data_IF_557269865357
#
_entry.id   IF_557269865357
#
_cell.length_a   1.000
_cell.length_b   1.000
_cell.length_c   1.000
_cell.angle_alpha   90.00
_cell.angle_beta   90.00
_cell.angle_gamma   90.00
#
_symmetry.space_group_name_H-M   'P 1'
#
loop_
_entity.id
_entity.type
_entity.pdbx_description
1 polymer ?
#
# COMPACT_ATOMS: atom_id res chain seq x y z
N UNK A 1 -50.93 -27.07 -30.00
CA UNK A 1 -50.95 -27.74 -29.16
C UNK A 1 -49.47 -27.07 -28.98
N UNK A 2 -49.48 -25.84 -27.59
CA UNK A 2 -48.05 -24.93 -27.53
C UNK A 2 -47.11 -25.33 -26.51
N UNK A 3 -46.04 -25.73 -27.09
CA UNK A 3 -44.74 -26.50 -25.94
C UNK A 3 -44.72 -25.02 -24.97
N UNK A 4 -45.41 -25.13 -23.54
CA UNK A 4 -44.75 -24.05 -22.49
C UNK A 4 -43.29 -24.34 -22.30
N UNK A 5 -42.56 -24.17 -22.95
CA UNK A 5 -41.13 -24.04 -22.56
C UNK A 5 -41.31 -23.66 -20.91
N UNK A 6 -40.63 -25.40 -20.15
CA UNK A 6 -40.78 -25.23 -18.78
C UNK A 6 -39.28 -24.02 -18.44
N UNK A 7 -39.56 -22.63 -18.35
CA UNK A 7 -38.05 -22.09 -17.49
C UNK A 7 -37.81 -23.24 -16.43
N UNK A 8 -36.81 -23.26 -16.64
CA UNK A 8 -36.28 -23.95 -15.38
C UNK A 8 -35.42 -22.95 -14.81
N UNK A 9 -35.84 -23.20 -13.21
CA UNK A 9 -35.55 -22.16 -11.86
C UNK A 9 -34.40 -21.78 -12.01
N UNK A 10 -33.64 -20.67 -12.50
CA UNK A 10 -32.54 -20.35 -12.24
C UNK A 10 -32.27 -20.05 -11.24
N UNK A 11 -32.42 -20.79 -9.91
CA UNK A 11 -31.43 -21.13 -8.67
C UNK A 11 -30.31 -19.98 -8.77
N UNK A 12 -30.82 -19.05 -8.19
CA UNK A 12 -29.69 -18.19 -7.72
C UNK A 12 -29.28 -18.30 -6.53
N UNK A 13 -28.01 -19.52 -6.98
CA UNK A 13 -27.29 -20.11 -5.82
C UNK A 13 -26.36 -19.05 -5.17
N UNK A 14 -26.39 -18.67 -4.29
CA UNK A 14 -26.09 -17.43 -3.54
C UNK A 14 -24.16 -17.97 -2.99
N UNK A 15 -23.23 -17.52 -3.83
CA UNK A 15 -21.69 -17.81 -4.34
C UNK A 15 -20.88 -17.06 -2.74
N UNK A 16 -19.89 -17.91 -2.73
CA UNK A 16 -19.16 -16.89 -1.39
C UNK A 16 -19.15 -15.75 -1.45
N UNK A 17 -18.81 -15.25 -2.79
CA UNK A 17 -18.59 -13.38 -2.70
C UNK A 17 -19.77 -12.78 -2.37
N UNK A 18 -20.73 -13.38 -2.88
CA UNK A 18 -22.07 -12.44 -2.55
C UNK A 18 -22.64 -12.56 -1.08
N UNK A 19 -21.96 -13.48 -0.51
CA UNK A 19 -21.75 -12.77 1.23
C UNK A 19 -20.86 -12.24 1.53
N UNK A 20 -19.73 -12.09 0.87
CA UNK A 20 -18.50 -11.27 1.30
C UNK A 20 -18.78 -9.81 0.76
N UNK A 21 -19.84 -9.67 0.04
CA UNK A 21 -20.32 -8.37 -0.30
C UNK A 21 -21.14 -7.72 0.55
N UNK A 22 -22.18 -8.65 0.79
CA UNK A 22 -23.30 -8.57 1.88
C UNK A 22 -22.00 -8.17 3.19
N UNK A 23 -21.50 -8.62 3.14
CA UNK A 23 -20.42 -8.54 4.88
C UNK A 23 -20.09 -6.86 4.36
N UNK A 24 -19.24 -6.53 3.30
CA UNK A 24 -18.97 -5.34 3.51
C UNK A 24 -20.47 -4.03 3.53
N UNK A 25 -21.07 -4.22 2.94
CA UNK A 25 -22.79 -3.72 3.31
C UNK A 25 -23.18 -3.72 4.43
N UNK A 26 -22.61 -4.51 5.10
CA UNK A 26 -23.57 -4.77 6.74
C UNK A 26 -23.20 -3.75 7.75
N UNK A 27 -24.66 -3.06 8.16
CA UNK A 27 -24.96 -2.08 9.10
C UNK A 27 -24.22 -2.19 10.24
N UNK A 28 -23.71 -3.53 10.39
CA UNK A 28 -23.13 -3.99 11.60
C UNK A 28 -21.80 -5.36 12.02
N UNK A 29 -21.31 -5.48 12.69
CA UNK A 29 -20.31 -6.31 12.59
C UNK A 29 -20.55 -7.65 13.16
N UNK A 30 -21.47 -7.70 13.71
CA UNK A 30 -22.18 -9.13 14.15
C UNK A 30 -22.94 -9.03 12.71
N UNK A 31 -23.78 -8.97 11.74
CA UNK A 31 -24.21 -8.97 10.51
C UNK A 31 -23.12 -9.15 9.68
N UNK A 32 -21.89 -8.37 9.55
CA UNK A 32 -20.99 -8.39 8.66
C UNK A 32 -20.06 -10.08 9.21
N UNK A 33 -19.81 -10.49 10.43
CA UNK A 33 -19.08 -11.53 10.93
C UNK A 33 -20.41 -13.06 10.46
N UNK A 34 -21.57 -12.47 10.46
CA UNK A 34 -22.29 -14.04 10.07
C UNK A 34 -22.50 -14.28 8.59
N UNK A 35 -22.24 -13.26 7.72
CA UNK A 35 -22.02 -13.33 6.21
C UNK A 35 -20.81 -13.97 6.31
N UNK A 36 -19.70 -13.24 6.98
CA UNK A 36 -18.47 -13.60 6.55
C UNK A 36 -18.43 -15.50 6.57
N UNK A 37 -18.77 -15.78 7.40
CA UNK A 37 -19.07 -17.36 8.27
C UNK A 37 -19.39 -17.58 7.37
N UNK A 38 -20.88 -17.22 6.55
CA UNK A 38 -21.45 -18.66 5.57
C UNK A 38 -20.72 -18.27 4.41
N UNK A 39 -19.70 -16.68 3.93
CA UNK A 39 -18.74 -17.14 2.63
C UNK A 39 -18.19 -18.70 2.78
N UNK A 40 -17.24 -18.34 3.92
CA UNK A 40 -16.50 -19.16 4.30
C UNK A 40 -16.34 -20.97 4.55
N UNK A 41 -18.59 -21.06 5.30
CA UNK A 41 -18.96 -22.09 4.88
C UNK A 41 -18.71 -22.92 3.57
N UNK A 42 -18.79 -22.16 2.62
CA UNK A 42 -19.50 -22.26 1.20
C UNK A 42 -18.58 -22.47 -0.33
N UNK A 43 -17.08 -21.31 0.58
CA UNK A 43 -15.57 -21.99 0.04
C UNK A 43 -14.49 -21.25 1.27
N UNK A 44 -14.02 -22.58 1.92
CA UNK A 44 -12.99 -22.12 3.06
C UNK A 44 -12.07 -21.16 2.39
N UNK A 45 -11.57 -21.60 0.83
CA UNK A 45 -10.11 -20.92 0.20
C UNK A 45 -10.57 -19.29 -0.35
N UNK A 46 -11.99 -18.83 0.24
CA UNK A 46 -12.07 -17.54 0.47
C UNK A 46 -11.00 -16.56 0.97
N UNK A 47 -9.59 -16.62 0.71
CA UNK A 47 -8.96 -15.56 1.42
C UNK A 47 -9.24 -14.23 1.72
N UNK A 48 -10.01 -13.42 1.00
CA UNK A 48 -10.70 -11.81 1.11
C UNK A 48 -11.65 -12.42 2.15
N UNK A 49 -12.76 -13.24 2.29
CA UNK A 49 -14.02 -13.57 3.38
C UNK A 49 -12.78 -13.83 4.62
N UNK A 50 -11.88 -14.47 4.45
CA UNK A 50 -10.67 -15.05 5.51
C UNK A 50 -10.26 -13.98 6.21
N UNK A 51 -9.34 -13.03 5.67
CA UNK A 51 -8.82 -12.09 5.69
C UNK A 51 -9.99 -10.62 6.69
N UNK A 52 -11.47 -10.51 5.84
CA UNK A 52 -12.45 -9.80 5.84
C UNK A 52 -12.86 -10.39 8.08
N UNK A 53 -12.85 -11.85 8.40
CA UNK A 53 -13.18 -12.36 9.20
C UNK A 53 -12.49 -12.31 10.33
N UNK A 54 -10.77 -11.88 9.73
CA UNK A 54 -9.73 -12.18 10.72
C UNK A 54 -9.63 -10.68 11.33
N UNK A 55 -10.01 -9.48 10.37
CA UNK A 55 -10.24 -8.03 10.79
C UNK A 55 -11.24 -7.78 12.16
N UNK A 56 -12.45 -7.66 11.75
CA UNK A 56 -13.27 -7.70 12.24
C UNK A 56 -13.49 -8.51 13.97
N UNK A 57 -12.57 -9.68 13.68
CA UNK A 57 -12.44 -10.82 15.03
C UNK A 57 -11.56 -10.54 15.77
N UNK A 58 -9.96 -10.20 15.30
CA UNK A 58 -9.03 -9.33 15.82
C UNK A 58 -9.21 -8.38 17.44
N UNK A 59 -8.10 -8.97 18.21
CA UNK A 59 -8.18 -7.94 19.75
C UNK A 59 -7.29 -6.95 19.57
N UNK A 60 -6.49 -6.94 18.04
CA UNK A 60 -5.16 -5.99 18.27
C UNK A 60 -4.96 -5.99 16.92
N UNK A 61 -4.14 -5.02 16.81
CA UNK A 61 -3.19 -5.20 15.29
C UNK A 61 -2.61 -5.82 15.06
N UNK A 62 -1.79 -6.73 16.66
CA UNK A 62 -0.71 -7.33 16.48
C UNK A 62 -1.22 -8.92 16.57
N UNK A 63 -2.54 -8.59 16.81
CA UNK A 63 -3.21 -10.06 16.68
C UNK A 63 -3.84 -10.54 15.39
N UNK A 64 -4.27 -9.37 14.38
CA UNK A 64 -4.54 -9.50 13.18
C UNK A 64 -3.29 -9.77 12.13
N UNK A 65 -2.02 -9.16 12.45
CA UNK A 65 -1.09 -9.70 11.70
C UNK A 65 -0.82 -10.89 12.04
N UNK A 66 -0.87 -11.70 13.19
CA UNK A 66 -0.28 -13.24 13.18
C UNK A 66 -1.55 -13.82 12.46
N UNK A 67 -2.86 -13.53 12.59
CA UNK A 67 -3.81 -14.38 12.10
C UNK A 67 -3.46 -14.03 10.52
N UNK A 68 -3.06 -12.94 9.91
CA UNK A 68 -2.72 -12.72 8.69
C UNK A 68 -1.82 -13.15 7.94
N UNK A 69 -0.73 -13.57 8.71
CA UNK A 69 0.78 -14.78 8.78
C UNK A 69 0.04 -16.07 8.24
N UNK A 70 -1.03 -16.37 9.24
CA UNK A 70 -1.58 -18.08 9.05
C UNK A 70 -2.63 -17.53 7.70
N UNK A 71 -3.35 -16.58 7.20
CA UNK A 71 -3.42 -16.75 6.05
C UNK A 71 -2.82 -16.61 4.90
N UNK A 72 -2.03 -16.09 4.73
CA UNK A 72 -0.48 -15.63 3.65
C UNK A 72 -0.34 -17.50 3.64
N UNK A 73 0.03 -18.02 4.80
CA UNK A 73 0.78 -19.64 4.51
C UNK A 73 -0.56 -20.15 3.94
N UNK A 74 -1.79 -20.15 4.35
CA UNK A 74 -2.46 -20.94 3.43
C UNK A 74 -3.02 -20.54 2.30
N UNK A 75 -3.09 -19.17 1.59
CA UNK A 75 -3.02 -19.00 0.28
C UNK A 75 -1.91 -19.02 -0.43
N UNK A 76 -0.69 -19.23 0.17
CA UNK A 76 0.76 -20.01 0.02
C UNK A 76 0.33 -21.34 -0.70
N UNK A 77 0.03 -22.37 0.06
CA UNK A 77 -0.72 -23.86 -0.19
C UNK A 77 -1.68 -23.64 -1.37
N UNK A 78 -2.16 -22.43 -1.62
CA UNK A 78 -3.39 -22.41 -2.47
C UNK A 78 -2.89 -22.67 -3.99
N UNK A 79 -1.84 -21.42 -3.82
CA UNK A 79 -1.12 -20.85 -5.04
C UNK A 79 -0.21 -21.87 -5.86
N UNK A 80 0.60 -22.47 -4.52
CA UNK A 80 0.87 -23.83 -5.31
C UNK A 80 0.21 -24.89 -5.77
N UNK A 81 -0.76 -25.21 -4.94
CA UNK A 81 -1.98 -26.37 -5.42
C UNK A 81 -2.33 -26.15 -6.90
N UNK A 82 -2.61 -24.76 -7.05
CA UNK A 82 -2.82 -24.18 -8.18
C UNK A 82 -2.10 -24.02 -9.44
N UNK A 83 -0.91 -24.21 -8.97
CA UNK A 83 0.65 -23.90 -9.93
C UNK A 83 0.93 -22.19 -10.48
N UNK A 84 0.15 -21.28 -9.33
CA UNK A 84 0.79 -20.23 -9.80
C UNK A 84 1.74 -19.61 -9.50
N UNK A 85 2.55 -20.41 -8.78
CA UNK A 85 4.28 -20.05 -8.41
C UNK A 85 4.89 -20.75 -9.82
N UNK A 86 4.75 -21.03 -10.85
CA UNK A 86 5.17 -21.27 -12.34
C UNK A 86 5.59 -20.32 -12.17
N UNK A 87 6.96 -20.19 -13.72
CA UNK A 87 7.59 -19.18 -13.87
C UNK A 87 6.48 -18.24 -14.92
N UNK A 88 5.40 -18.75 -15.59
CA UNK A 88 4.93 -18.35 -16.36
C UNK A 88 3.82 -17.13 -15.66
N UNK A 89 3.82 -17.42 -14.42
CA UNK A 89 2.52 -16.71 -13.74
C UNK A 89 3.33 -15.45 -12.45
N UNK A 90 4.49 -15.98 -12.21
CA UNK A 90 5.23 -15.11 -11.59
C UNK A 90 5.76 -13.82 -12.68
N UNK A 91 5.45 -12.55 -11.82
CA UNK A 91 5.27 -11.37 -12.09
C UNK A 91 3.83 -10.81 -12.60
N UNK A 92 3.36 -11.78 -12.71
CA UNK A 92 1.49 -11.02 -13.82
C UNK A 92 0.21 -11.49 -12.54
N UNK A 93 0.95 -11.97 -11.03
CA UNK A 93 -0.09 -12.17 -10.28
C UNK A 93 -1.21 -11.19 -10.33
N UNK A 94 -1.01 -9.54 -10.24
CA UNK A 94 -2.29 -9.16 -10.49
C UNK A 94 -3.25 -9.07 -11.59
N UNK A 95 -2.71 -9.35 -12.89
CA UNK A 95 -3.06 -9.91 -14.60
C UNK A 95 -4.17 -11.28 -14.16
N UNK A 96 -3.51 -12.02 -13.32
CA UNK A 96 -4.29 -13.67 -13.04
C UNK A 96 -5.15 -13.03 -12.18
N UNK A 97 -6.54 -13.38 -12.55
CA UNK A 97 -7.98 -12.56 -11.26
C UNK A 97 -7.88 -13.84 -10.39
N UNK A 98 -7.51 -15.00 -10.35
CA UNK A 98 -7.44 -15.81 -9.54
C UNK A 98 -6.67 -16.00 -8.01
N UNK A 99 -5.60 -15.06 -8.59
CA UNK A 99 -4.06 -14.42 -7.88
C UNK A 99 -4.37 -13.14 -6.72
N UNK A 100 -5.53 -12.48 -7.45
CA UNK A 100 -5.65 -11.48 -7.01
C UNK A 100 -6.26 -11.34 -5.41
N UNK A 101 -6.69 -12.23 -4.62
CA UNK A 101 -7.25 -12.50 -3.60
C UNK A 101 -5.81 -12.30 -2.59
N UNK A 102 -4.40 -13.17 -2.78
CA UNK A 102 -3.60 -13.63 -2.08
C UNK A 102 -2.86 -12.34 -1.89
N UNK A 103 -2.61 -11.35 -3.44
CA UNK A 103 -1.90 -10.01 -3.53
C UNK A 103 -2.67 -9.42 -2.57
N UNK A 104 -3.72 -9.34 -1.91
CA UNK A 104 -4.61 -8.41 -1.45
C UNK A 104 -4.28 -8.77 -0.32
N UNK A 105 -4.66 -10.11 0.57
CA UNK A 105 -3.78 -10.36 1.56
C UNK A 105 -2.06 -9.89 1.99
N UNK A 106 -1.36 -10.12 1.00
CA UNK A 106 -0.37 -9.98 0.74
C UNK A 106 0.19 -8.26 1.35
N UNK A 107 -0.63 -7.56 0.55
CA UNK A 107 -0.38 -6.09 0.92
C UNK A 107 -1.10 -5.57 2.09
N UNK A 108 -2.16 -6.31 2.89
CA UNK A 108 -2.69 -5.92 4.41
C UNK A 108 -1.74 -6.53 5.14
N UNK A 109 -1.06 -7.39 4.84
CA UNK A 109 0.18 -7.77 5.85
C UNK A 109 1.64 -6.39 5.52
N UNK A 110 1.33 -6.34 4.32
CA UNK A 110 2.62 -5.39 4.77
C UNK A 110 1.95 -3.67 5.34
N UNK A 111 0.74 -3.34 4.67
CA UNK A 111 0.36 -2.70 6.26
C UNK A 111 0.31 -2.61 7.28
N UNK A 112 -0.02 -3.88 8.12
CA UNK A 112 -0.29 -4.17 9.38
C UNK A 112 1.39 -4.06 9.37
N UNK A 113 2.61 -4.68 8.99
CA UNK A 113 3.79 -4.39 9.22
C UNK A 113 4.41 -2.57 9.63
N UNK A 114 4.21 -2.06 8.16
CA UNK A 114 4.06 -1.02 8.80
C UNK A 114 3.63 -0.27 10.33
N UNK A 115 2.33 -0.38 9.95
CA UNK A 115 1.75 -0.07 11.35
C UNK A 115 1.98 -0.50 13.13
N UNK A 116 2.50 -1.82 12.96
CA UNK A 116 3.44 -2.28 13.54
C UNK A 116 5.02 -1.95 13.59
N UNK A 117 5.19 -0.73 13.11
CA UNK A 117 6.87 -0.42 13.01
C UNK A 117 7.84 -1.59 12.68
N UNK A 118 7.31 -2.78 12.06
CA UNK A 118 8.20 -4.11 11.45
C UNK A 118 9.01 -3.46 10.54
N UNK A 119 9.73 -2.64 10.18
CA UNK A 119 10.10 -2.05 8.84
C UNK A 119 11.36 -2.97 7.99
N UNK A 120 12.15 -4.08 8.35
CA UNK A 120 12.71 -4.93 7.87
C UNK A 120 11.56 -6.13 7.32
N UNK A 121 11.25 -6.58 8.32
CA UNK A 121 10.09 -7.28 7.76
C UNK A 121 8.99 -6.84 6.16
N UNK A 122 8.85 -5.52 6.65
CA UNK A 122 7.91 -4.41 5.58
C UNK A 122 8.90 -4.89 4.09
N UNK A 123 10.10 -4.17 4.57
CA UNK A 123 11.09 -4.50 2.75
C UNK A 123 11.31 -5.95 2.66
N UNK A 124 11.33 -6.84 3.14
CA UNK A 124 10.92 -8.31 2.82
C UNK A 124 9.40 -8.55 1.87
N UNK A 125 8.41 -8.37 2.48
CA UNK A 125 7.43 -8.23 1.89
C UNK A 125 7.16 -7.84 0.42
N UNK A 126 7.10 -6.06 0.29
CA UNK A 126 7.18 -5.37 -0.29
C UNK A 126 8.01 -6.10 -1.74
N UNK A 127 9.61 -6.74 -1.51
CA UNK A 127 10.06 -7.10 -2.51
C UNK A 127 9.67 -8.55 -2.80
N UNK A 128 9.05 -9.34 -1.78
CA UNK A 128 8.41 -10.80 -2.35
C UNK A 128 7.11 -10.11 -3.41
N UNK A 129 6.73 -8.89 -3.10
CA UNK A 129 5.39 -8.44 -3.55
C UNK A 129 5.63 -8.19 -5.06
N UNK A 130 6.88 -7.36 -5.46
CA UNK A 130 7.37 -6.73 -6.61
C UNK A 130 7.63 -8.03 -7.32
N UNK A 131 8.29 -9.17 -6.88
CA UNK A 131 8.53 -10.36 -7.73
C UNK A 131 7.04 -11.13 -8.39
N UNK A 132 5.97 -11.01 -7.43
CA UNK A 132 5.00 -11.92 -8.17
C UNK A 132 4.17 -10.48 -8.81
N UNK A 133 4.15 -9.70 -8.87
CA UNK A 133 4.03 -8.68 -9.55
C UNK A 133 4.66 -7.49 -9.96
N UNK A 134 5.30 -7.56 -11.14
CA UNK A 134 6.59 -7.01 -11.73
C UNK A 134 5.96 -5.69 -11.92
N UNK A 135 4.76 -5.81 -12.53
CA UNK A 135 4.16 -4.24 -13.10
C UNK A 135 3.76 -3.64 -11.70
N UNK A 136 4.14 -3.70 -10.26
CA UNK A 136 3.90 -3.09 -9.20
C UNK A 136 2.36 -3.03 -9.31
N UNK A 137 1.21 -3.18 -9.86
CA UNK A 137 -0.21 -2.76 -9.56
C UNK A 137 -0.81 -2.48 -8.21
N UNK A 138 -0.46 -2.56 -7.14
CA UNK A 138 -0.52 -1.94 -5.95
C UNK A 138 0.52 -0.93 -5.43
N UNK A 139 1.72 -0.40 -6.29
CA UNK A 139 2.04 0.94 -5.99
C UNK A 139 3.31 0.78 -4.75
N UNK A 140 3.12 -0.89 -4.44
CA UNK A 140 4.04 -0.81 -3.43
C UNK A 140 5.83 -0.35 -3.83
N UNK A 141 6.33 -0.03 -4.98
CA UNK A 141 7.36 0.27 -4.89
C UNK A 141 7.83 1.95 -4.65
N UNK A 142 6.61 2.58 -4.00
CA UNK A 142 6.41 4.05 -3.09
C UNK A 142 6.58 3.78 -1.46
N UNK A 143 5.96 2.62 -1.46
CA UNK A 143 6.70 2.03 0.10
C UNK A 143 8.00 1.81 0.32
N UNK A 144 8.40 0.90 -0.51
CA UNK A 144 9.71 0.20 -0.44
C UNK A 144 11.02 1.43 -0.65
N UNK A 145 10.73 2.67 -1.58
CA UNK A 145 11.48 3.98 -1.47
C UNK A 145 11.97 3.89 -0.55
N UNK A 146 10.64 4.60 0.14
CA UNK A 146 10.86 4.96 1.52
C UNK A 146 11.43 4.37 2.67
N UNK A 147 10.99 3.02 2.61
CA UNK A 147 12.01 2.24 3.21
C UNK A 147 13.26 1.86 2.81
N UNK A 148 13.56 1.85 1.87
CA UNK A 148 15.18 2.11 1.88
C UNK A 148 16.01 3.23 2.35
N UNK A 149 15.16 4.06 1.89
CA UNK A 149 15.44 5.92 2.41
C UNK A 149 15.74 6.15 3.91
N UNK A 150 15.02 4.83 4.59
CA UNK A 150 15.13 4.93 6.13
C UNK A 150 16.41 4.29 6.63
N UNK A 151 16.44 3.39 6.12
CA UNK A 151 17.53 2.55 6.10
C UNK A 151 18.86 3.31 5.30
N UNK A 152 19.46 4.49 4.80
CA UNK A 152 20.22 4.81 3.84
C UNK A 152 20.36 3.91 3.00
N UNK A 153 20.04 2.86 2.68
CA UNK A 153 20.11 2.08 1.27
C UNK A 153 20.11 2.93 -0.31
N UNK A 154 21.29 4.01 -0.58
CA UNK A 154 21.32 4.31 -1.73
C UNK A 154 20.93 3.27 -2.89
N UNK A 155 22.09 2.55 -2.69
CA UNK A 155 22.09 1.17 -3.31
C UNK A 155 20.71 0.31 -4.10
N UNK A 156 20.43 0.05 -3.10
CA UNK A 156 18.63 -0.21 -3.25
C UNK A 156 17.74 0.83 -4.02
N UNK A 157 17.87 1.99 -3.18
CA UNK A 157 17.00 3.10 -3.75
C UNK A 157 17.17 3.14 -5.79
N UNK A 158 18.70 3.14 -5.67
CA UNK A 158 18.92 3.41 -7.39
C UNK A 158 18.60 2.32 -7.96
N UNK A 159 18.60 1.08 -7.55
CA UNK A 159 18.18 -0.70 -8.40
C UNK A 159 16.99 -0.15 -8.44
N UNK A 160 16.08 0.05 -7.59
CA UNK A 160 14.63 -0.29 -7.78
C UNK A 160 14.35 0.70 -8.46
N UNK A 161 14.65 2.33 -8.65
CA UNK A 161 14.59 3.19 -9.55
C UNK A 161 14.65 2.88 -11.41
N UNK A 162 15.71 2.39 -11.19
CA UNK A 162 16.25 1.74 -12.68
C UNK A 162 15.58 0.81 -13.13
N UNK A 163 15.31 -0.20 -12.35
CA UNK A 163 14.45 -1.43 -12.17
C UNK A 163 12.90 -1.29 -13.11
N UNK A 164 11.93 -0.20 -12.32
CA UNK A 164 10.72 -0.04 -12.70
C UNK A 164 10.69 0.65 -13.42
N UNK A 165 11.86 2.00 -14.04
CA UNK A 165 11.79 3.36 -14.13
C UNK A 165 10.89 4.13 -14.35
N UNK A 166 11.30 4.49 -12.47
CA UNK A 166 10.59 5.43 -12.08
C UNK A 166 10.33 6.88 -12.34
N UNK A 167 9.23 7.11 -12.54
CA UNK A 167 9.07 9.03 -13.03
C UNK A 167 9.27 9.54 -12.09
N UNK A 168 9.55 11.08 -12.01
CA UNK A 168 10.08 11.79 -10.79
C UNK A 168 9.03 12.22 -10.29
N UNK A 169 8.27 11.79 -9.30
CA UNK A 169 7.12 12.18 -8.93
C UNK A 169 7.44 12.44 -7.44
N UNK A 170 6.53 13.13 -6.84
CA UNK A 170 6.47 13.54 -5.15
C UNK A 170 6.65 12.53 -4.48
N UNK A 171 6.39 11.43 -4.52
CA UNK A 171 6.55 10.47 -3.90
C UNK A 171 8.07 9.66 -4.29
N UNK A 172 8.73 9.97 -5.32
CA UNK A 172 10.12 9.56 -5.54
C UNK A 172 11.15 10.92 -4.97
N UNK A 173 10.66 11.96 -5.29
CA UNK A 173 11.73 13.20 -5.15
C UNK A 173 11.93 13.46 -4.07
N UNK A 174 11.04 13.37 -2.96
CA UNK A 174 10.77 13.72 -1.64
C UNK A 174 11.90 12.53 -0.58
N UNK A 175 11.55 11.56 -1.14
CA UNK A 175 12.73 10.57 -0.11
C UNK A 175 14.09 10.63 -0.66
N UNK A 176 14.19 10.67 -1.81
CA UNK A 176 15.57 10.96 -2.64
C UNK A 176 16.10 12.28 -1.96
N UNK A 177 15.48 13.43 -1.67
CA UNK A 177 16.52 14.84 -1.55
C UNK A 177 16.43 14.08 0.23
N UNK A 178 15.97 13.44 1.32
CA UNK A 178 15.87 13.13 2.53
C UNK A 178 17.07 11.99 2.14
N UNK A 179 17.01 11.27 1.50
CA UNK A 179 18.50 10.14 1.29
C UNK A 179 19.70 11.06 1.36
N UNK A 180 19.91 11.71 0.36
CA UNK A 180 20.94 12.51 0.12
C UNK A 180 21.31 13.22 0.96
N UNK A 181 19.88 13.89 1.72
CA UNK A 181 20.45 14.83 2.92
C UNK A 181 21.03 13.69 4.04
N UNK A 182 20.68 12.62 4.40
CA UNK A 182 20.90 12.13 5.40
C UNK A 182 22.91 10.97 4.86
N UNK A 183 22.94 10.95 3.57
CA UNK A 183 24.24 10.58 3.58
C UNK A 183 25.12 11.78 3.60
N UNK A 184 24.85 13.04 3.68
CA UNK A 184 25.91 14.19 3.80
C UNK A 184 25.79 14.36 2.41
N UNK A 185 25.59 14.35 1.32
CA UNK A 185 25.59 14.66 0.23
C UNK A 185 24.51 15.86 -0.44
N UNK A 186 24.85 16.96 0.44
CA UNK A 186 23.98 18.31 0.03
C UNK A 186 23.37 18.69 -1.50
N UNK A 187 24.45 18.73 -2.10
CA UNK A 187 24.40 18.88 -3.25
C UNK A 187 23.42 18.12 -4.68
N UNK A 188 23.19 16.92 -3.99
CA UNK A 188 22.25 15.98 -4.52
C UNK A 188 20.98 16.46 -3.91
N UNK A 189 21.34 16.23 -2.77
CA UNK A 189 20.16 16.57 -1.89
C UNK A 189 18.82 18.19 -2.41
N UNK A 190 19.54 18.90 -2.61
CA UNK A 190 19.54 20.42 -3.36
C UNK A 190 18.38 19.83 -4.43
N UNK A 191 19.66 19.46 -4.97
CA UNK A 191 19.18 19.27 -6.18
C UNK A 191 18.28 18.29 -6.00
N UNK A 192 17.31 17.51 -5.47
CA UNK A 192 16.32 16.23 -5.79
C UNK A 192 15.14 17.64 -4.85
N UNK A 193 15.54 18.23 -4.12
CA UNK A 193 14.52 18.95 -3.25
C UNK A 193 13.79 20.32 -4.26
N UNK A 194 15.37 20.90 -4.73
CA UNK A 194 14.94 21.82 -6.32
C UNK A 194 13.46 21.12 -7.11
N UNK A 195 13.65 19.84 -7.83
CA UNK A 195 13.03 19.69 -8.78
C UNK A 195 11.60 19.28 -8.16
N UNK A 196 11.91 18.34 -6.83
CA UNK A 196 10.68 18.56 -5.63
C UNK A 196 9.56 19.54 -6.21
N UNK A 197 10.34 20.57 -5.63
CA UNK A 197 9.23 22.26 -5.80
C UNK A 197 8.75 22.15 -7.61
N UNK A 198 9.99 21.82 -8.41
CA UNK A 198 9.72 21.88 -10.19
C UNK A 198 8.00 21.55 -10.28
N UNK A 199 8.40 20.09 -9.51
CA UNK A 199 7.06 18.89 -9.49
C UNK A 199 5.70 19.38 -8.83
N UNK A 200 5.54 19.89 -7.39
CA UNK A 200 4.84 19.83 -7.14
C UNK A 200 4.82 21.85 -6.34
N UNK A 201 4.56 22.21 -7.41
CA UNK A 201 4.53 23.96 -6.53
C UNK A 201 4.22 24.49 -4.86
N UNK A 202 3.70 23.63 -4.10
CA UNK A 202 3.47 23.55 -2.94
C UNK A 202 4.54 22.98 -1.60
N UNK A 203 5.22 22.64 -2.50
CA UNK A 203 6.76 21.78 -1.73
C UNK A 203 7.14 22.99 -0.42
N UNK A 204 6.66 24.44 -0.99
CA UNK A 204 7.91 25.33 -0.27
C UNK A 204 6.73 25.46 0.81
N UNK A 205 5.42 25.82 0.69
CA UNK A 205 4.20 25.82 1.73
C UNK A 205 4.09 24.88 2.63
N UNK A 206 4.65 23.80 2.17
CA UNK A 206 4.17 22.31 3.32
C UNK A 206 5.51 22.16 3.95
N UNK A 207 6.14 22.21 3.60
CA UNK A 207 7.95 22.44 4.76
C UNK A 207 7.49 24.10 5.46
N UNK A 208 6.98 25.24 5.27
CA UNK A 208 6.59 26.16 6.00
C UNK A 208 5.80 25.70 7.00
N UNK A 209 4.47 25.42 6.69
CA UNK A 209 3.38 24.51 7.37
C UNK A 209 4.06 23.37 8.58
N UNK A 210 4.70 22.59 7.75
CA UNK A 210 5.55 21.57 8.83
C UNK A 210 6.27 22.60 10.20
N UNK A 211 7.36 23.39 9.29
CA UNK A 211 7.87 23.77 10.94
C UNK A 211 7.39 24.98 11.46
N UNK A 212 6.01 25.26 11.20
CA UNK A 212 5.06 26.33 12.13
C UNK A 212 3.72 25.29 12.72
N UNK A 213 4.09 23.96 12.74
CA UNK A 213 2.96 22.95 13.44
C UNK A 213 1.83 23.46 12.72
N UNK A 214 1.64 23.79 11.73
CA UNK A 214 0.11 23.87 10.79
C UNK A 214 -0.12 23.22 9.93
N UNK A 215 0.41 21.64 9.43
CA UNK A 215 0.28 20.64 8.95
C UNK A 215 -1.19 20.46 8.90
N UNK A 216 -1.78 20.69 10.05
CA UNK A 216 -3.23 19.73 10.94
C UNK A 216 -4.24 21.24 10.43
N UNK A 217 -3.97 22.10 9.48
CA UNK A 217 -5.12 23.09 8.99
C UNK A 217 -5.32 22.82 7.64
N UNK A 218 -5.01 21.29 7.01
CA UNK A 218 -5.44 21.27 5.73
C UNK A 218 -6.36 20.10 5.89
N UNK A 219 -7.66 20.60 5.17
CA UNK A 219 -8.82 19.95 5.43
C UNK A 219 -7.83 18.41 4.11
N UNK A 220 -7.85 17.37 3.93
CA UNK A 220 -7.87 16.36 3.00
C UNK A 220 -8.65 15.80 2.61
N UNK A 221 -9.15 15.25 1.49
CA UNK A 221 -10.38 14.47 1.18
C UNK A 221 -10.39 13.26 1.65
N UNK A 222 -11.73 12.55 1.88
CA UNK A 222 -12.00 11.53 2.41
C UNK A 222 -10.88 10.17 1.76
N UNK A 223 -10.99 10.26 0.65
CA UNK A 223 -10.25 9.73 -0.44
C UNK A 223 -9.15 9.74 -1.17
N UNK A 224 -8.31 9.49 -0.89
CA UNK A 224 -6.82 9.87 -1.72
C UNK A 224 -6.48 11.19 -1.34
N UNK A 225 -5.91 11.40 -2.90
CA UNK A 225 -4.83 12.72 -2.45
C UNK A 225 -5.33 13.47 -3.86
N UNK A 226 -5.31 14.73 -3.75
CA UNK A 226 -5.44 15.40 -5.09
C UNK A 226 -3.52 15.44 -6.27
N UNK A 227 -3.40 14.89 -7.12
CA UNK A 227 -1.85 15.04 -7.54
C UNK A 227 -1.65 16.80 -7.88
N UNK A 228 -0.33 16.65 -7.55
CA UNK A 228 0.65 18.15 -7.57
C UNK A 228 -0.18 19.17 -7.22
N UNK A 229 -1.06 18.68 -6.01
CA UNK A 229 -1.58 19.70 -4.39
C UNK A 229 -0.53 19.82 -3.60
N UNK A 230 -1.11 19.95 -2.14
CA UNK A 230 -0.68 20.05 -1.08
C UNK A 230 -0.96 18.96 -0.36
N UNK A 231 -1.89 17.91 -0.62
CA UNK A 231 -2.87 16.86 0.01
C UNK A 231 -1.17 15.72 -0.44
N UNK A 232 -0.82 16.34 -1.51
CA UNK A 232 0.13 15.07 -2.57
C UNK A 232 1.47 14.60 -1.41
N UNK A 233 1.50 15.94 -1.12
CA UNK A 233 2.76 16.16 -0.02
C UNK A 233 2.50 15.66 1.18
N UNK A 234 1.21 16.11 1.83
CA UNK A 234 0.45 15.71 3.20
C UNK A 234 0.85 14.42 3.14
N UNK A 235 -0.69 13.49 1.97
CA UNK A 235 -0.31 12.13 1.86
C UNK A 235 0.60 11.43 2.39
N UNK A 236 1.71 11.83 1.56
CA UNK A 236 3.16 11.36 1.44
C UNK A 236 3.98 11.28 2.86
N UNK A 237 3.95 12.48 2.98
CA UNK A 237 4.59 12.31 4.58
C UNK A 237 3.79 11.86 5.59
N UNK A 238 2.35 11.76 6.02
CA UNK A 238 1.62 10.60 6.74
C UNK A 238 1.67 9.64 6.50
N UNK A 239 1.50 9.00 5.30
CA UNK A 239 1.56 7.49 5.37
C UNK A 239 3.51 7.09 5.71
N UNK A 240 4.24 7.59 5.48
CA UNK A 240 5.53 7.52 5.79
C UNK A 240 6.35 8.36 6.94
N UNK A 241 5.61 8.84 7.90
CA UNK A 241 6.10 9.03 9.24
C UNK A 241 7.13 8.64 9.92
N UNK A 242 7.13 7.29 9.18
CA UNK A 242 8.86 6.50 10.24
C UNK A 242 9.41 7.31 9.78
N UNK A 243 9.78 7.90 8.42
CA UNK A 243 11.21 8.70 8.07
C UNK A 243 10.87 9.89 8.24
N UNK A 244 9.83 10.84 8.52
CA UNK A 244 10.08 12.15 8.03
C UNK A 244 9.49 12.78 9.55
N UNK A 245 9.22 11.66 10.67
CA UNK A 245 8.89 12.60 12.02
C UNK A 245 9.61 13.21 12.94
N UNK A 246 11.09 13.00 12.07
CA UNK A 246 12.28 13.22 13.38
C UNK A 246 13.41 14.12 12.53
N UNK A 247 13.13 14.76 11.62
CA UNK A 247 13.82 15.41 10.19
C UNK A 247 13.74 16.73 10.52
N UNK A 248 13.66 17.23 11.71
CA UNK A 248 13.61 18.92 11.45
C UNK A 248 14.31 19.83 10.89
N UNK A 249 15.39 19.37 11.64
CA UNK A 249 17.10 20.06 10.52
C UNK A 249 16.73 19.72 8.99
N UNK A 250 16.26 18.79 8.85
CA UNK A 250 16.19 18.79 7.11
C UNK A 250 15.19 19.86 6.59
N UNK A 251 13.90 19.52 6.99
CA UNK A 251 12.66 20.54 6.98
C UNK A 251 13.47 21.85 6.93
N UNK A 252 13.78 22.46 8.32
CA UNK A 252 14.26 23.45 8.78
C UNK A 252 15.59 24.08 7.13
N UNK A 253 16.08 22.97 7.21
CA UNK A 253 17.34 23.41 5.88
C UNK A 253 17.03 23.59 4.63
N UNK A 254 15.62 22.68 4.46
CA UNK A 254 14.90 22.58 3.03
C UNK A 254 14.31 23.85 2.89
N UNK A 255 13.73 24.39 3.98
CA UNK A 255 12.94 25.68 3.76
C UNK A 255 13.77 26.92 3.33
N UNK A 256 15.05 26.96 4.27
CA UNK A 256 16.17 27.96 3.41
C UNK A 256 16.57 28.24 2.51
N UNK A 257 16.78 26.72 1.57
CA UNK A 257 17.04 26.72 0.34
C UNK A 257 15.51 27.01 -0.48
N UNK A 258 14.55 26.29 -0.19
CA UNK A 258 13.06 26.84 -0.93
C UNK A 258 12.87 28.26 -1.10
N UNK A 259 12.75 28.95 0.21
CA UNK A 259 13.31 30.46 0.22
C UNK A 259 14.00 31.55 -0.69
N UNK A 260 15.32 30.66 -1.03
CA UNK A 260 16.29 31.55 -2.29
C UNK A 260 15.58 31.16 -3.65
N UNK A 261 15.19 30.03 -3.76
CA UNK A 261 14.15 30.03 -5.28
C UNK A 261 13.26 30.85 -5.22
N UNK A 262 13.54 32.08 -6.33
CA UNK A 262 12.83 32.77 -7.05
C UNK A 262 11.45 32.16 -7.75
#
# INVERSE_FOLDING_TARGET
MVRKLKLENYLNTEKSNDFLEMAYNAETQTKAKSYLKKALELDPDNLDAELALADISSKSQLDFLKKTEDIIAHGNKLMEEQGHFEKECIGDFWLIFETRPYMRVRYRYLMLLLECKMLKKAIHECEEMLKLCENDNLGVRYILIHLYTFWEDEKSVLNLCKKLKMLKTTQLLFPLSVLYYKLLDFKKAEKYLLELAETNKYTKEFFKAFLEERIDEFELEDYGYKPFTIDELIVTFMENLYLYCNLIEYFSWGYDILKKKR
#
